data_IF_704086988693
#
_entry.id   IF_704086988693
#
_cell.length_a   1.000
_cell.length_b   1.000
_cell.length_c   1.000
_cell.angle_alpha   90.00
_cell.angle_beta   90.00
_cell.angle_gamma   90.00
#
_symmetry.space_group_name_H-M   'P 1'
#
loop_
_entity.id
_entity.type
_entity.pdbx_description
1 polymer ?
#
# COMPACT_ATOMS: atom_id res chain seq x y z
N UNK A 1 -20.64 -1.63 -8.99
CA UNK A 1 -20.52 -1.75 -8.03
C UNK A 1 -20.69 -2.46 -7.13
N UNK A 2 -19.50 -3.14 -6.42
CA UNK A 2 -19.83 -3.73 -5.72
C UNK A 2 -18.78 -2.77 -4.19
N UNK A 3 -19.01 -2.65 -2.85
CA UNK A 3 -18.02 -2.09 -1.94
C UNK A 3 -17.56 -3.55 -1.54
N UNK A 4 -15.26 -3.08 -0.86
CA UNK A 4 -14.69 -3.43 -0.81
C UNK A 4 -13.96 -3.03 0.09
N UNK A 5 -13.71 -4.13 1.18
CA UNK A 5 -13.01 -3.42 2.16
C UNK A 5 -11.71 -4.32 2.80
N UNK A 6 -10.52 -3.79 2.39
CA UNK A 6 -9.65 -4.41 2.44
C UNK A 6 -8.77 -3.85 4.05
N UNK A 7 -8.53 -4.80 5.03
CA UNK A 7 -8.16 -4.76 6.22
C UNK A 7 -6.99 -5.49 6.94
N UNK A 8 -6.32 -4.86 7.49
CA UNK A 8 -5.28 -5.99 8.16
C UNK A 8 -5.86 -6.33 9.28
N UNK A 9 -5.38 -7.71 9.57
CA UNK A 9 -6.03 -8.75 10.25
C UNK A 9 -5.35 -9.40 11.73
N UNK A 10 -5.17 -8.90 12.76
CA UNK A 10 -4.98 -9.78 14.02
C UNK A 10 -6.25 -9.98 15.22
N UNK A 11 -7.02 -8.98 15.27
CA UNK A 11 -8.04 -9.28 16.08
C UNK A 11 -8.95 -8.81 15.51
N UNK A 12 -10.40 -9.65 15.61
CA UNK A 12 -11.45 -9.54 14.80
C UNK A 12 -12.17 -8.42 14.91
N UNK A 13 -12.84 -7.75 15.71
CA UNK A 13 -13.46 -6.76 16.25
C UNK A 13 -13.57 -5.60 15.38
N UNK A 14 -12.15 -4.70 15.42
CA UNK A 14 -12.27 -3.74 14.44
C UNK A 14 -12.77 -4.26 12.82
N UNK A 15 -12.57 -5.40 12.47
CA UNK A 15 -13.19 -5.97 11.13
C UNK A 15 -14.28 -5.99 10.83
N UNK A 16 -14.69 -6.52 12.34
CA UNK A 16 -16.11 -6.90 11.92
C UNK A 16 -16.98 -5.46 12.67
N UNK A 17 -16.68 -4.47 12.93
CA UNK A 17 -16.95 -2.76 13.28
C UNK A 17 -16.84 -2.46 11.63
N UNK A 18 -15.94 -1.85 11.16
CA UNK A 18 -15.73 -1.64 9.91
C UNK A 18 -16.66 -2.33 8.88
N UNK A 19 -16.93 -3.95 8.77
CA UNK A 19 -17.50 -4.29 7.99
C UNK A 19 -19.09 -4.04 7.97
N UNK A 20 -19.82 -4.01 9.49
CA UNK A 20 -21.00 -3.30 9.58
C UNK A 20 -21.03 -1.81 9.20
N UNK A 21 -20.58 -0.98 9.12
CA UNK A 21 -20.82 -0.23 9.25
C UNK A 21 -20.65 0.49 7.63
N UNK A 22 -19.53 -0.17 7.01
CA UNK A 22 -19.55 -0.16 5.00
C UNK A 22 -20.33 -0.52 4.38
N UNK A 23 -20.74 -2.60 5.09
CA UNK A 23 -21.62 -2.74 4.59
C UNK A 23 -20.61 -3.46 3.39
N UNK A 24 -19.49 -3.72 3.33
CA UNK A 24 -19.18 -4.48 1.97
C UNK A 24 -19.51 -5.78 1.26
N UNK A 25 -19.55 -5.81 0.13
CA UNK A 25 -19.86 -6.91 -0.43
C UNK A 25 -18.44 -7.92 -0.78
N UNK A 26 -17.43 -7.41 -0.64
CA UNK A 26 -16.06 -8.26 -0.63
C UNK A 26 -15.23 -7.39 1.12
N UNK A 27 -14.69 -8.79 1.39
CA UNK A 27 -13.68 -8.47 2.20
C UNK A 27 -12.62 -9.09 2.22
N UNK A 28 -11.57 -8.37 1.87
CA UNK A 28 -9.67 -8.88 1.91
C UNK A 28 -8.84 -8.90 2.87
N UNK A 29 -9.03 -9.50 3.59
CA UNK A 29 -8.19 -9.40 5.33
C UNK A 29 -6.62 -9.66 4.86
N UNK A 30 -5.48 -8.86 5.26
CA UNK A 30 -4.15 -9.16 4.89
C UNK A 30 -3.52 -9.66 6.46
N UNK A 31 -2.80 -11.17 6.17
CA UNK A 31 -2.97 -12.15 7.08
C UNK A 31 -0.78 -11.98 7.57
N UNK A 32 -0.90 -12.71 8.14
CA UNK A 32 0.92 -12.65 8.44
C UNK A 32 0.90 -13.76 7.04
N UNK A 33 2.47 -14.12 6.10
CA UNK A 33 3.35 -14.67 5.67
C UNK A 33 2.59 -16.45 6.29
N UNK A 34 3.17 -16.30 7.45
CA UNK A 34 3.00 -17.35 8.01
C UNK A 34 2.66 -17.14 9.60
N UNK A 35 0.51 -17.42 9.39
CA UNK A 35 -0.44 -16.64 10.46
C UNK A 35 0.00 -17.97 11.92
N UNK A 36 -0.44 -17.54 13.24
CA UNK A 36 -0.01 -18.16 14.21
C UNK A 36 -1.58 -18.70 14.24
N UNK A 37 -1.77 -19.32 15.03
CA UNK A 37 -3.13 -19.90 16.01
C UNK A 37 -4.14 -18.87 16.24
N UNK A 38 -3.73 -17.87 16.44
CA UNK A 38 -4.28 -17.20 16.80
C UNK A 38 -5.51 -16.14 15.55
N UNK A 39 -4.12 -15.43 15.31
CA UNK A 39 -4.67 -14.86 13.58
C UNK A 39 -5.67 -16.16 12.56
N UNK A 40 -5.31 -17.32 12.69
CA UNK A 40 -5.84 -18.34 11.84
C UNK A 40 -7.13 -17.96 13.01
N UNK A 41 -7.83 -18.49 14.09
CA UNK A 41 -9.27 -18.52 14.90
C UNK A 41 -9.41 -17.40 14.03
N UNK A 42 -9.39 -15.99 14.30
CA UNK A 42 -9.60 -14.90 14.29
C UNK A 42 -10.28 -14.71 12.79
N UNK A 43 -9.62 -15.59 11.96
CA UNK A 43 -9.73 -15.03 10.45
C UNK A 43 -11.13 -16.14 10.27
N UNK A 44 -11.18 -17.37 10.66
CA UNK A 44 -12.18 -18.19 10.67
C UNK A 44 -13.48 -17.62 10.94
N UNK A 45 -13.63 -16.92 12.73
CA UNK A 45 -14.26 -16.94 13.29
C UNK A 45 -14.88 -15.06 12.20
N UNK A 46 -14.40 -14.59 11.52
CA UNK A 46 -14.93 -13.40 10.76
C UNK A 46 -15.96 -14.17 9.23
N UNK A 47 -15.02 -15.09 8.88
CA UNK A 47 -15.45 -15.62 7.76
C UNK A 47 -16.56 -16.94 8.23
N UNK A 48 -17.10 -17.20 9.55
CA UNK A 48 -18.30 -17.91 9.86
C UNK A 48 -19.30 -16.51 10.27
N UNK A 49 -18.52 -15.73 10.96
CA UNK A 49 -19.86 -14.28 11.25
C UNK A 49 -20.26 -13.60 9.65
N UNK A 50 -19.65 -13.57 8.96
CA UNK A 50 -19.97 -12.67 7.54
C UNK A 50 -20.03 -13.45 6.06
N UNK A 51 -19.34 -14.71 5.81
CA UNK A 51 -19.23 -14.85 4.76
C UNK A 51 -19.92 -15.81 4.16
N UNK A 52 -21.57 -15.54 5.04
CA UNK A 52 -23.44 -16.23 3.99
C UNK A 52 -23.03 -15.21 3.36
N UNK A 53 -22.76 -13.73 3.57
CA UNK A 53 -23.85 -12.26 3.07
C UNK A 53 -22.49 -11.68 2.25
N UNK A 54 -20.87 -11.49 2.90
CA UNK A 54 -20.13 -10.85 2.06
C UNK A 54 -18.69 -12.16 1.79
N UNK A 55 -18.01 -11.98 0.63
CA UNK A 55 -17.61 -12.49 -0.38
C UNK A 55 -15.73 -12.07 1.24
N UNK A 56 -15.39 -12.98 1.45
CA UNK A 56 -13.97 -13.08 2.66
C UNK A 56 -13.44 -13.75 2.37
N UNK A 57 -12.33 -12.92 1.35
CA UNK A 57 -10.94 -13.87 1.07
C UNK A 57 -9.60 -13.35 2.13
N UNK A 58 -8.57 -14.32 1.99
CA UNK A 58 -7.24 -13.92 2.85
C UNK A 58 -6.28 -13.98 1.84
N UNK A 59 -5.19 -12.97 1.93
CA UNK A 59 -3.91 -12.59 1.45
C UNK A 59 -3.01 -12.59 2.45
N UNK A 60 -1.56 -13.46 2.46
CA UNK A 60 -0.62 -13.48 2.97
C UNK A 60 0.11 -12.34 2.53
N UNK A 61 0.88 -11.24 3.60
CA UNK A 61 1.52 -10.92 3.28
C UNK A 61 2.97 -10.45 3.94
N UNK A 62 3.93 -9.90 4.22
CA UNK A 62 5.35 -9.59 5.19
C UNK A 62 4.50 -8.76 6.26
N UNK A 63 5.03 -9.18 7.31
CA UNK A 63 4.75 -8.51 8.81
C UNK A 63 5.79 -6.90 8.87
N UNK A 64 7.26 -7.31 8.71
CA UNK A 64 8.20 -6.34 9.09
C UNK A 64 8.67 -5.27 7.96
N UNK A 65 8.32 -6.13 6.51
CA UNK A 65 8.85 -5.42 5.04
C UNK A 65 7.65 -4.32 4.83
N UNK A 66 7.71 -3.02 5.12
CA UNK A 66 6.79 -2.18 4.83
C UNK A 66 6.71 -1.97 2.87
N UNK A 67 7.52 -2.13 2.63
CA UNK A 67 7.86 -1.74 0.99
C UNK A 67 7.00 -3.43 0.77
N UNK A 68 7.30 -4.10 0.76
CA UNK A 68 6.75 -5.49 0.22
C UNK A 68 5.04 -5.82 0.85
N UNK A 69 4.99 -5.39 1.94
CA UNK A 69 3.26 -5.14 2.14
C UNK A 69 2.75 -4.30 1.15
N UNK A 70 3.24 -2.95 1.03
CA UNK A 70 2.83 -2.19 0.10
C UNK A 70 2.61 -2.68 -1.24
N UNK A 71 3.61 -2.94 -1.97
CA UNK A 71 3.86 -3.58 -3.32
C UNK A 71 2.50 -4.81 -3.01
N UNK A 72 2.09 -5.41 -1.99
CA UNK A 72 1.44 -6.65 -2.60
C UNK A 72 -0.15 -5.56 -2.20
N UNK A 73 0.12 -4.96 -1.27
CA UNK A 73 -1.48 -3.97 -1.42
C UNK A 73 -2.19 -3.31 -2.71
N UNK A 74 -0.75 -2.85 -2.89
CA UNK A 74 -1.11 -2.13 -4.83
C UNK A 74 -1.95 -3.10 -5.41
N UNK A 75 -1.01 -3.78 -5.64
CA UNK A 75 -1.58 -5.53 -6.77
C UNK A 75 -3.15 -6.52 -6.25
N UNK A 76 -3.68 -5.85 -4.77
CA UNK A 76 -4.64 -6.31 -4.55
C UNK A 76 -5.75 -4.59 -5.43
N UNK A 77 -5.46 -3.99 -4.65
CA UNK A 77 -6.31 -2.61 -5.00
C UNK A 77 -6.62 -2.57 -6.91
N UNK A 78 -5.26 -2.83 -7.51
CA UNK A 78 -5.42 -2.61 -9.37
C UNK A 78 -6.16 -3.83 -9.87
N UNK A 79 -6.18 -4.98 -8.81
CA UNK A 79 -6.91 -6.55 -9.19
C UNK A 79 -8.49 -5.98 -8.76
N UNK A 80 -9.24 -5.12 -8.36
CA UNK A 80 -10.47 -4.83 -8.33
C UNK A 80 -10.75 -4.46 -9.87
N UNK A 81 -12.20 -4.32 -10.02
CA UNK A 81 -12.58 -4.29 -10.89
C UNK A 81 -13.05 -2.25 -10.39
N UNK A 82 -13.06 -1.36 -11.89
CA UNK A 82 -12.56 -0.12 -12.02
C UNK A 82 -13.65 0.55 -11.35
N UNK A 83 -14.77 0.42 -11.33
CA UNK A 83 -16.07 0.92 -10.45
C UNK A 83 -16.55 0.24 -9.39
N UNK A 84 -15.57 -0.29 -8.48
CA UNK A 84 -15.70 -0.72 -7.50
C UNK A 84 -15.40 0.31 -6.17
N UNK A 85 -15.83 0.40 -5.12
CA UNK A 85 -15.99 1.41 -4.19
C UNK A 85 -14.58 0.53 -2.96
N UNK A 86 -13.44 1.06 -2.80
CA UNK A 86 -12.25 0.51 -2.16
C UNK A 86 -11.88 1.74 -1.19
N UNK A 87 -12.83 0.62 0.38
CA UNK A 87 -12.46 1.25 1.62
C UNK A 87 -10.97 0.52 2.13
N UNK A 88 -10.17 1.06 3.08
CA UNK A 88 -9.32 0.73 3.61
C UNK A 88 -9.25 0.80 5.03
N UNK A 89 -9.34 0.07 6.05
CA UNK A 89 -9.18 0.13 7.53
C UNK A 89 -7.20 -0.82 7.93
N UNK A 90 -7.30 0.30 8.54
CA UNK A 90 -5.56 0.26 9.15
C UNK A 90 -5.60 -0.78 10.65
N UNK A 91 -6.47 -0.42 11.45
CA UNK A 91 -6.31 -0.47 12.63
C UNK A 91 -6.11 -1.90 13.18
N UNK A 92 -6.20 -2.91 12.92
CA UNK A 92 -5.71 -4.00 13.18
C UNK A 92 -4.57 -5.15 13.01
N UNK A 93 -3.30 -5.23 13.77
CA UNK A 93 -2.37 -6.08 13.04
C UNK A 93 -0.78 -4.93 13.55
N UNK A 94 -0.18 -5.47 13.40
CA UNK A 94 1.38 -4.71 13.46
C UNK A 94 1.39 -3.78 12.43
N UNK A 95 1.82 -2.62 13.55
CA UNK A 95 1.78 -0.96 12.58
C UNK A 95 2.98 -0.93 11.39
N UNK A 96 3.71 -2.00 11.14
CA UNK A 96 4.68 -1.81 10.30
C UNK A 96 3.32 -2.61 8.78
N UNK A 97 2.60 -3.24 8.92
CA UNK A 97 2.02 -4.12 7.80
C UNK A 97 0.41 -2.82 7.84
N UNK A 98 -0.27 -2.31 8.77
CA UNK A 98 -0.84 -1.22 9.09
C UNK A 98 -0.05 -0.17 7.67
N UNK A 99 1.03 0.70 7.92
CA UNK A 99 1.52 1.42 7.09
C UNK A 99 1.88 0.97 5.85
N UNK A 100 1.64 -0.22 5.49
CA UNK A 100 2.42 -0.82 4.13
C UNK A 100 0.65 -0.76 3.59
N UNK A 101 -0.11 -0.86 3.96
CA UNK A 101 -1.08 -1.22 3.82
C UNK A 101 -1.72 0.60 3.50
N UNK A 102 -1.60 1.37 4.13
CA UNK A 102 -1.93 3.19 4.40
C UNK A 102 -1.09 3.55 2.95
N UNK A 103 0.20 2.80 2.79
CA UNK A 103 1.17 3.67 1.44
C UNK A 103 0.60 3.04 0.34
N UNK A 104 0.27 2.13 0.31
CA UNK A 104 -0.39 1.06 -1.07
C UNK A 104 -2.09 2.25 -1.27
N UNK A 105 -2.38 2.97 -0.69
CA UNK A 105 -3.71 3.48 -0.35
C UNK A 105 -3.62 5.06 -0.96
N UNK A 106 -2.07 5.22 -0.30
CA UNK A 106 -1.47 6.75 -1.20
C UNK A 106 -0.64 6.57 -2.73
N UNK A 107 -0.47 5.72 -2.79
CA UNK A 107 -0.05 5.63 -4.06
C UNK A 107 -1.28 4.80 -5.16
N UNK A 108 -1.98 4.93 -4.62
CA UNK A 108 -3.41 4.23 -5.44
C UNK A 108 -4.59 5.25 -5.04
N UNK A 109 -4.52 6.40 -4.39
CA UNK A 109 -5.58 7.40 -3.72
C UNK A 109 -6.53 7.45 -5.07
N UNK A 110 -6.51 7.40 -5.84
CA UNK A 110 -7.78 7.60 -6.98
C UNK A 110 -8.01 6.52 -7.09
N UNK A 111 -8.23 5.04 -6.66
CA UNK A 111 -8.73 4.10 -6.57
C UNK A 111 -9.35 4.12 -4.99
N UNK A 112 -9.14 4.54 -3.97
CA UNK A 112 -9.64 4.31 -2.39
C UNK A 112 -10.68 5.65 -2.27
N UNK A 113 -11.73 5.53 -1.75
CA UNK A 113 -12.77 5.84 -1.53
C UNK A 113 -12.33 6.41 0.06
N UNK A 114 -12.34 5.51 1.01
CA UNK A 114 -11.79 6.37 2.43
C UNK A 114 -11.08 5.75 3.27
N UNK A 115 -9.99 5.98 3.75
CA UNK A 115 -9.38 4.91 4.65
C UNK A 115 -9.59 5.21 6.36
N UNK A 116 -10.36 3.76 6.84
CA UNK A 116 -10.40 3.89 8.69
C UNK A 116 -9.10 3.66 9.28
N UNK A 117 -9.45 4.15 10.49
CA UNK A 117 -9.21 3.57 12.03
C UNK A 117 -10.00 3.88 13.25
N UNK A 118 -9.69 3.13 14.08
CA UNK A 118 -10.66 2.51 14.57
C UNK A 118 -9.71 2.71 15.93
N UNK A 119 -9.67 3.62 16.90
CA UNK A 119 -9.44 3.29 18.28
C UNK A 119 -9.45 2.49 19.13
N UNK A 120 -8.83 1.92 19.77
CA UNK A 120 -9.09 1.09 20.51
C UNK A 120 -9.69 0.79 21.81
N UNK A 121 -9.30 2.46 22.24
CA UNK A 121 -10.06 3.21 23.88
C UNK A 121 -11.54 3.46 23.38
N UNK A 122 -12.01 4.06 22.06
CA UNK A 122 -13.40 4.24 21.94
C UNK A 122 -13.28 3.27 20.85
N UNK A 123 -14.32 2.30 21.07
CA UNK A 123 -14.97 1.38 19.97
C UNK A 123 -16.31 1.73 19.18
N UNK A 124 -16.46 3.24 19.57
CA UNK A 124 -17.78 3.44 18.20
C UNK A 124 -16.67 4.67 17.73
N UNK A 125 -15.56 4.74 17.76
CA UNK A 125 -14.93 5.80 16.97
C UNK A 125 -14.74 4.85 15.86
N UNK A 126 -14.46 6.48 14.74
CA UNK A 126 -14.12 6.04 13.41
C UNK A 126 -13.11 7.42 13.26
N UNK A 127 -11.72 7.35 12.99
CA UNK A 127 -10.93 8.36 12.55
C UNK A 127 -10.61 8.03 10.95
N UNK A 128 -11.25 9.09 10.41
CA UNK A 128 -11.49 8.81 8.68
C UNK A 128 -9.54 9.62 8.75
N UNK A 129 -8.32 8.81 8.02
CA UNK A 129 -7.82 9.24 7.66
C UNK A 129 -7.43 9.96 5.78
N UNK A 130 -6.72 11.07 5.94
CA UNK A 130 -6.65 11.82 4.69
C UNK A 130 -6.32 11.14 3.74
N UNK A 131 -7.16 10.94 2.77
CA UNK A 131 -6.36 10.41 1.02
C UNK A 131 -4.84 11.33 0.78
N UNK A 132 -3.81 11.06 0.96
CA UNK A 132 -2.87 11.75 1.08
C UNK A 132 -2.14 10.85 -0.74
N UNK A 133 -1.37 11.70 -1.84
CA UNK A 133 -1.00 11.32 -3.12
C UNK A 133 0.20 11.47 -2.90
N UNK A 134 1.62 11.23 -3.85
CA UNK A 134 2.45 10.91 -3.73
C UNK A 134 2.84 12.17 -5.07
N UNK A 135 1.94 12.32 -5.88
CA UNK A 135 2.17 13.83 -6.74
C UNK A 135 3.61 13.55 -8.10
N UNK A 136 3.56 12.36 -8.29
CA UNK A 136 4.68 12.52 -9.36
C UNK A 136 4.42 12.45 -10.28
N UNK A 137 5.38 13.82 -11.04
CA UNK A 137 5.15 13.52 -12.78
C UNK A 137 5.80 12.44 -13.41
N UNK A 138 5.13 12.00 -14.59
CA UNK A 138 5.61 10.60 -15.77
C UNK A 138 7.03 11.05 -15.69
N UNK A 139 7.49 12.06 -15.57
CA UNK A 139 9.32 12.13 -15.70
C UNK A 139 9.64 11.77 -14.56
N UNK A 140 9.60 12.03 -13.79
CA UNK A 140 9.62 11.57 -12.06
C UNK A 140 9.13 10.04 -11.76
N UNK A 141 8.14 9.73 -12.19
CA UNK A 141 7.92 7.95 -12.02
C UNK A 141 8.52 7.48 -13.15
N UNK A 142 9.32 7.52 -14.33
CA UNK A 142 9.53 6.98 -15.39
C UNK A 142 11.50 6.71 -14.49
N UNK A 143 12.12 7.77 -14.09
CA UNK A 143 13.23 8.06 -13.10
C UNK A 143 13.03 6.74 -11.86
N UNK A 144 12.11 6.44 -11.13
CA UNK A 144 12.07 5.40 -9.94
C UNK A 144 11.59 4.24 -10.33
N UNK A 145 11.06 4.11 -11.49
CA UNK A 145 11.12 2.48 -11.99
C UNK A 145 12.03 2.12 -12.65
N UNK A 146 13.21 3.07 -13.52
CA UNK A 146 14.29 2.90 -14.08
C UNK A 146 15.21 2.16 -13.12
N UNK A 147 15.28 3.04 -12.09
CA UNK A 147 15.87 2.88 -10.59
C UNK A 147 15.90 1.56 -10.14
N UNK A 148 14.46 1.31 -10.00
CA UNK A 148 14.13 -0.04 -9.41
C UNK A 148 14.94 -0.89 -10.52
N UNK A 149 14.89 -1.04 -11.53
CA UNK A 149 15.27 -2.12 -12.49
C UNK A 149 16.80 -2.05 -12.71
N UNK A 150 17.58 -0.95 -12.30
CA UNK A 150 18.82 -0.68 -12.00
C UNK A 150 19.27 -1.22 -10.32
N UNK A 151 18.27 -1.77 -9.81
CA UNK A 151 18.81 -2.17 -8.38
C UNK A 151 19.85 -3.35 -8.19
N UNK A 152 20.97 -2.90 -7.66
CA UNK A 152 22.55 -3.75 -7.94
C UNK A 152 23.51 -3.66 -8.87
N UNK A 153 23.10 -2.93 -9.84
CA UNK A 153 23.46 -2.60 -11.20
C UNK A 153 24.87 -1.67 -11.17
N UNK A 154 25.72 -1.65 -11.89
CA UNK A 154 26.48 -0.05 -12.15
C UNK A 154 25.59 0.09 -13.45
N UNK A 155 25.13 1.79 -13.68
CA UNK A 155 25.07 2.41 -14.84
C UNK A 155 25.26 4.01 -14.81
N UNK A 156 25.44 4.31 -16.15
CA UNK A 156 25.62 5.55 -16.10
C UNK A 156 24.33 6.62 -16.18
N UNK A 157 24.53 7.86 -15.66
CA UNK A 157 23.20 8.54 -16.44
C UNK A 157 22.95 8.81 -17.16
N UNK A 158 24.21 9.12 -18.50
CA UNK A 158 23.68 9.03 -19.27
C UNK A 158 22.75 8.07 -20.01
N UNK A 159 23.03 6.84 -19.81
CA UNK A 159 22.20 5.90 -20.50
C UNK A 159 21.17 5.62 -19.79
N UNK A 160 20.73 5.75 -18.48
CA UNK A 160 19.64 5.91 -18.09
C UNK A 160 19.01 7.20 -18.71
N UNK A 161 19.10 8.07 -18.65
CA UNK A 161 18.91 9.65 -19.54
C UNK A 161 18.56 8.89 -21.01
N UNK A 162 18.80 8.23 -21.98
CA UNK A 162 18.73 7.36 -22.90
C UNK A 162 17.54 6.34 -23.11
N UNK A 163 17.68 5.26 -22.09
CA UNK A 163 16.74 4.74 -21.56
C UNK A 163 15.39 4.87 -21.29
N UNK A 164 15.51 5.93 -20.73
CA UNK A 164 13.77 6.70 -20.52
C UNK A 164 13.38 7.62 -21.36
N UNK A 165 14.05 8.17 -22.85
CA UNK A 165 13.59 9.13 -23.38
C UNK A 165 13.68 10.08 -22.98
N UNK A 166 14.44 11.27 -22.24
CA UNK A 166 14.52 12.07 -21.70
C UNK A 166 16.19 12.67 -21.49
N UNK A 167 16.32 14.06 -21.57
CA UNK A 167 17.38 14.67 -21.67
C UNK A 167 17.97 14.41 -20.46
N UNK A 168 19.74 14.97 -20.23
CA UNK A 168 20.39 14.56 -19.56
C UNK A 168 20.03 15.55 -17.95
N UNK A 169 20.20 17.75 -18.78
CA UNK A 169 19.26 18.23 -17.90
C UNK A 169 18.32 17.52 -16.60
N UNK A 170 17.10 17.14 -17.50
CA UNK A 170 15.75 16.72 -16.87
C UNK A 170 16.03 15.77 -16.06
N UNK A 171 17.04 14.52 -16.32
CA UNK A 171 17.17 12.91 -15.50
C UNK A 171 17.97 14.00 -14.39
N UNK A 172 19.06 15.21 -14.51
CA UNK A 172 20.03 15.25 -13.58
C UNK A 172 18.88 16.19 -12.06
N UNK A 173 17.83 17.11 -12.59
CA UNK A 173 16.61 17.90 -12.15
C UNK A 173 15.59 16.60 -11.12
N UNK A 174 15.38 15.50 -12.35
CA UNK A 174 14.35 14.86 -11.24
C UNK A 174 15.43 14.50 -10.49
N UNK A 175 16.32 13.98 -10.42
CA UNK A 175 17.11 13.46 -9.65
C UNK A 175 17.06 14.28 -8.08
N UNK A 176 17.56 15.72 -8.56
CA UNK A 176 17.76 16.22 -7.43
C UNK A 176 16.11 16.70 -6.55
N UNK A 177 15.36 16.86 -7.49
CA UNK A 177 13.62 16.91 -6.61
C UNK A 177 13.57 15.67 -5.97
N UNK A 178 13.38 14.61 -6.49
CA UNK A 178 13.14 13.27 -6.00
C UNK A 178 14.45 12.72 -3.97
N UNK A 179 15.59 13.55 -4.36
CA UNK A 179 16.43 13.37 -3.36
C UNK A 179 16.08 14.57 -2.37
N UNK A 180 15.29 15.58 -2.50
CA UNK A 180 14.70 16.40 -1.96
C UNK A 180 13.62 16.14 -1.09
N UNK A 181 12.53 15.69 -2.05
CA UNK A 181 11.47 14.50 -1.61
C UNK A 181 12.06 13.15 -0.70
N UNK A 182 13.15 12.71 -0.57
CA UNK A 182 13.76 11.80 0.12
C UNK A 182 13.49 10.71 -0.19
N UNK A 183 12.53 10.32 -1.74
CA UNK A 183 13.04 8.77 -2.77
C UNK A 183 13.96 8.47 -3.24
N UNK A 184 14.59 9.25 -3.14
CA UNK A 184 15.77 9.27 -3.81
C UNK A 184 17.47 9.19 -2.09
N UNK A 185 18.31 8.52 -2.55
CA UNK A 185 19.87 8.71 -1.56
C UNK A 185 20.90 8.73 -2.61
N UNK A 186 21.68 9.36 -2.44
CA UNK A 186 23.03 9.66 -3.43
C UNK A 186 24.01 9.57 -2.44
N UNK A 187 24.41 9.15 -1.28
CA UNK A 187 24.85 8.80 -0.20
C UNK A 187 25.95 8.54 -0.98
N UNK A 188 26.05 6.99 -1.54
CA UNK A 188 27.24 6.17 -1.78
C UNK A 188 27.26 6.39 -3.79
N UNK A 189 27.23 7.58 -4.21
CA UNK A 189 27.89 7.96 -5.44
C UNK A 189 26.40 7.84 -6.49
N UNK A 190 26.16 6.55 -6.85
CA UNK A 190 24.85 6.52 -7.61
C UNK A 190 23.84 6.62 -6.86
N UNK A 191 22.95 6.92 -7.53
CA UNK A 191 21.40 7.27 -7.44
C UNK A 191 20.56 5.76 -6.63
N UNK A 192 19.99 5.71 -5.18
CA UNK A 192 19.28 4.70 -5.30
C UNK A 192 18.24 5.27 -4.28
N UNK A 193 17.12 4.01 -4.93
CA UNK A 193 15.98 4.39 -3.93
C UNK A 193 16.05 4.13 -2.52
N UNK A 194 15.15 5.30 -1.78
CA UNK A 194 14.99 4.81 -0.94
C UNK A 194 13.51 3.80 -0.24
N UNK A 195 13.60 3.49 0.65
CA UNK A 195 11.64 2.73 0.80
C UNK A 195 10.93 3.56 0.39
N UNK A 196 10.70 4.90 0.97
CA UNK A 196 9.55 5.77 0.47
C UNK A 196 9.92 5.72 -0.82
N UNK A 197 10.85 5.75 -2.03
CA UNK A 197 10.88 5.88 -3.45
C UNK A 197 10.32 4.69 -4.11
N UNK A 198 10.73 3.63 -3.39
CA UNK A 198 10.27 2.35 -3.58
C UNK A 198 8.82 2.31 -3.85
N UNK A 199 8.21 2.86 -2.47
CA UNK A 199 6.62 2.72 -2.33
C UNK A 199 6.16 3.87 -2.81
N UNK A 200 6.10 5.51 -3.53
CA UNK A 200 5.79 6.59 -4.23
C UNK A 200 5.68 6.03 -5.82
N UNK A 201 6.91 5.23 -5.86
CA UNK A 201 6.48 4.68 -7.62
C UNK A 201 5.60 3.32 -8.18
N UNK A 202 5.14 3.17 -6.56
CA UNK A 202 3.83 2.35 -7.65
C UNK A 202 2.73 2.26 -7.94
#
# INVERSE_FOLDING_TARGET
MAKVLIATLYSPDPVLLAANRLGPDRLILLLDKKPNKEQEKNFKLIKESLGRVVEVKSIKTEVYDVVKVAEKAVEIIDKQPKDDEIFINITSGRKTKALGLLFAAYARSNRVKKIAYNPEEDKNAVVWLPKLSFKLTDSQKRVLEALNDKQGTNFSLVDLAKEIGISRAMLYRNIDELRDMGYISTDNGSPKLTDAGKIARL
#
